data_IF_636727214390
#
_entry.id   IF_636727214390
#
_cell.length_a   1.000
_cell.length_b   1.000
_cell.length_c   1.000
_cell.angle_alpha   90.00
_cell.angle_beta   90.00
_cell.angle_gamma   90.00
#
_symmetry.space_group_name_H-M   'P 1'
#
loop_
_entity.id
_entity.type
_entity.pdbx_description
1 polymer ?
#
# COMPACT_ATOMS: atom_id res chain seq x y z
N UNK A 1 35.22 -55.59 37.50
CA UNK A 1 35.21 -54.55 36.53
C UNK A 1 33.74 -53.94 36.33
N UNK A 2 33.73 -52.61 36.98
CA UNK A 2 32.01 -52.42 37.00
C UNK A 2 32.44 -51.12 35.98
N UNK A 3 31.19 -50.76 35.09
CA UNK A 3 31.04 -50.11 34.09
C UNK A 3 31.19 -48.43 34.40
N UNK A 4 31.69 -47.79 33.06
CA UNK A 4 31.60 -46.54 33.43
C UNK A 4 30.20 -45.29 32.09
N UNK A 5 29.10 -46.36 32.40
CA UNK A 5 28.65 -46.53 31.31
C UNK A 5 27.36 -45.65 31.97
N UNK A 6 27.29 -45.17 33.07
CA UNK A 6 26.12 -44.06 33.50
C UNK A 6 26.59 -42.82 33.82
N UNK A 7 28.15 -42.61 33.79
CA UNK A 7 28.05 -40.67 34.15
C UNK A 7 28.40 -40.56 32.74
N UNK A 8 27.96 -40.90 31.79
CA UNK A 8 28.11 -40.45 30.39
C UNK A 8 26.99 -40.30 30.19
N UNK A 9 25.81 -40.72 30.49
CA UNK A 9 24.31 -40.18 30.05
C UNK A 9 23.41 -38.74 30.62
N UNK A 10 24.17 -39.03 32.13
CA UNK A 10 24.18 -37.63 32.54
C UNK A 10 24.38 -36.63 32.27
N UNK A 11 25.93 -36.58 31.95
CA UNK A 11 26.38 -35.37 31.09
C UNK A 11 25.91 -34.96 29.99
N UNK A 12 25.29 -35.48 29.14
CA UNK A 12 24.70 -35.15 27.76
C UNK A 12 23.32 -34.64 28.22
N UNK A 13 22.07 -35.63 29.36
CA UNK A 13 20.83 -34.48 29.42
C UNK A 13 20.86 -33.31 29.98
N UNK A 14 22.03 -32.97 30.99
CA UNK A 14 22.58 -31.34 31.35
C UNK A 14 22.43 -30.50 30.20
N UNK A 15 23.06 -30.99 29.41
CA UNK A 15 23.85 -29.87 28.03
C UNK A 15 22.09 -29.48 27.11
N UNK A 16 21.12 -30.41 27.10
CA UNK A 16 20.24 -30.28 26.51
C UNK A 16 19.07 -29.32 27.33
N UNK A 17 19.05 -28.55 28.66
CA UNK A 17 18.58 -27.68 28.98
C UNK A 17 19.13 -26.42 29.56
N UNK A 18 20.19 -26.45 28.52
CA UNK A 18 20.41 -25.22 28.71
C UNK A 18 20.49 -23.98 27.70
N UNK A 19 19.59 -24.73 26.79
CA UNK A 19 19.24 -24.20 25.46
C UNK A 19 17.87 -23.33 25.47
N UNK A 20 17.46 -22.88 26.17
CA UNK A 20 16.23 -21.88 26.33
C UNK A 20 16.46 -20.90 27.15
N UNK A 21 17.46 -20.51 27.88
CA UNK A 21 17.21 -18.86 28.32
C UNK A 21 17.48 -18.03 27.54
N UNK A 22 16.33 -17.81 26.47
CA UNK A 22 16.63 -16.61 26.07
C UNK A 22 16.21 -15.27 26.69
N UNK A 23 17.11 -14.72 27.19
CA UNK A 23 17.29 -13.60 27.75
C UNK A 23 16.26 -12.59 27.27
N UNK A 24 15.24 -12.09 28.32
CA UNK A 24 14.33 -11.26 28.03
C UNK A 24 15.23 -10.11 28.26
N UNK A 25 16.34 -9.80 27.59
CA UNK A 25 16.77 -8.05 27.84
C UNK A 25 15.74 -7.33 27.55
N UNK A 26 14.84 -6.81 28.33
CA UNK A 26 14.09 -5.35 28.44
C UNK A 26 14.72 -4.63 27.33
N UNK A 27 13.87 -4.43 26.07
CA UNK A 27 13.75 -3.76 24.82
C UNK A 27 14.59 -2.52 25.14
N UNK A 28 15.68 -1.93 24.81
CA UNK A 28 15.92 -0.74 25.65
C UNK A 28 15.37 0.63 24.67
N UNK A 29 14.57 1.13 24.92
CA UNK A 29 13.39 1.94 23.92
C UNK A 29 14.06 2.57 22.77
N UNK A 30 13.54 2.15 21.38
CA UNK A 30 14.33 2.76 20.89
C UNK A 30 14.60 4.27 20.65
N UNK A 31 15.61 4.78 20.40
CA UNK A 31 15.67 5.93 20.19
C UNK A 31 14.81 6.94 19.50
N UNK A 32 14.05 8.03 19.90
CA UNK A 32 13.03 8.73 19.19
C UNK A 32 14.03 8.89 17.71
N UNK A 33 12.93 8.68 16.35
CA UNK A 33 13.37 9.14 15.43
C UNK A 33 13.75 10.28 14.95
N UNK A 34 14.08 10.64 14.73
CA UNK A 34 14.45 11.98 13.96
C UNK A 34 13.17 12.92 13.79
N UNK A 35 12.50 13.68 14.02
CA UNK A 35 11.48 14.21 13.49
C UNK A 35 12.26 14.22 11.97
N UNK A 36 11.79 13.46 10.91
CA UNK A 36 11.89 14.17 9.48
C UNK A 36 10.95 15.49 9.53
N UNK A 37 11.50 16.60 9.51
CA UNK A 37 10.87 18.01 9.35
C UNK A 37 11.49 17.56 7.64
N UNK A 38 10.83 17.45 6.73
CA UNK A 38 11.19 17.81 5.19
C UNK A 38 11.29 19.46 5.00
N UNK A 39 12.34 19.64 4.55
CA UNK A 39 12.72 21.05 4.50
C UNK A 39 12.28 21.68 3.16
N UNK A 40 12.01 20.28 2.59
CA UNK A 40 10.91 21.12 1.38
C UNK A 40 9.46 20.43 1.48
N UNK A 41 9.09 21.56 1.76
CA UNK A 41 7.58 20.76 1.72
C UNK A 41 7.19 20.41 0.32
N UNK A 42 5.72 18.97 0.70
CA UNK A 42 5.26 18.64 -0.50
C UNK A 42 5.27 19.83 -1.93
N UNK A 43 5.53 19.88 -2.99
CA UNK A 43 4.99 20.56 -4.11
C UNK A 43 3.24 21.01 -4.14
N UNK A 44 2.80 22.14 -4.65
CA UNK A 44 1.30 21.69 -4.55
C UNK A 44 0.64 21.54 -5.34
N UNK A 45 -0.48 20.44 -5.17
CA UNK A 45 -1.17 19.76 -6.00
C UNK A 45 -1.26 20.03 -7.30
N UNK A 46 -1.23 19.70 -8.39
CA UNK A 46 -0.98 19.90 -9.74
C UNK A 46 -2.66 19.91 -10.09
N UNK A 47 -2.94 20.47 -10.86
CA UNK A 47 -4.62 20.02 -11.66
C UNK A 47 -4.13 19.33 -12.62
N UNK A 48 -5.01 17.90 -13.37
CA UNK A 48 -4.75 17.05 -14.20
C UNK A 48 -4.37 17.63 -15.49
N UNK A 49 -4.06 18.85 -15.91
CA UNK A 49 -3.70 19.04 -17.12
C UNK A 49 -2.10 19.85 -16.87
N UNK A 50 -2.10 20.06 -15.90
CA UNK A 50 -0.57 20.35 -15.14
C UNK A 50 0.40 19.01 -14.77
N UNK A 51 -0.37 17.90 -14.58
CA UNK A 51 -0.22 16.75 -14.48
C UNK A 51 0.31 16.26 -15.36
N UNK A 52 -0.44 16.51 -16.66
CA UNK A 52 -0.12 15.79 -17.23
C UNK A 52 1.45 15.89 -18.66
N UNK A 53 1.61 17.73 -18.16
CA UNK A 53 2.83 18.65 -18.59
C UNK A 53 3.96 17.79 -18.47
N UNK A 54 3.94 17.17 -16.83
CA UNK A 54 5.30 16.99 -16.55
C UNK A 54 5.76 15.44 -16.91
N UNK A 55 4.81 14.92 -17.35
CA UNK A 55 4.95 13.74 -18.02
C UNK A 55 5.86 13.55 -19.44
N UNK A 56 6.85 12.97 -19.45
CA UNK A 56 8.10 12.99 -20.35
C UNK A 56 7.86 11.57 -21.46
N UNK A 57 7.01 11.96 -22.50
CA UNK A 57 6.67 10.80 -23.56
C UNK A 57 7.79 10.70 -24.66
N UNK A 58 8.11 9.53 -25.41
CA UNK A 58 8.69 8.95 -26.69
C UNK A 58 8.10 9.36 -27.70
N UNK A 59 8.76 9.61 -28.66
CA UNK A 59 8.28 10.21 -29.70
C UNK A 59 7.08 9.64 -30.59
N UNK A 60 6.01 10.49 -31.04
CA UNK A 60 4.81 9.83 -31.52
C UNK A 60 3.52 8.84 -30.37
N UNK A 61 3.63 9.32 -29.13
CA UNK A 61 2.79 9.16 -28.29
C UNK A 61 2.22 10.63 -27.44
N UNK A 62 1.18 10.24 -27.05
CA UNK A 62 0.54 11.11 -26.41
C UNK A 62 0.02 10.72 -24.88
N UNK A 63 -0.17 11.68 -24.21
CA UNK A 63 -1.65 11.36 -22.91
C UNK A 63 -3.04 11.86 -23.32
N UNK A 64 -3.49 10.96 -23.03
CA UNK A 64 -5.36 11.53 -22.77
C UNK A 64 -5.91 11.13 -21.47
N UNK A 65 -6.34 11.98 -20.79
CA UNK A 65 -7.06 12.02 -19.91
C UNK A 65 -8.25 11.65 -20.03
N UNK A 66 -8.23 10.66 -19.43
CA UNK A 66 -9.66 9.49 -18.83
C UNK A 66 -10.41 9.67 -18.02
N UNK A 67 -10.15 9.93 -17.13
CA UNK A 67 -10.58 10.51 -15.44
C UNK A 67 -9.91 10.71 -14.62
N UNK A 68 -10.60 11.47 -13.50
CA UNK A 68 -10.23 12.65 -12.81
C UNK A 68 -10.58 12.50 -11.60
N UNK A 69 -10.01 13.03 -10.29
CA UNK A 69 -10.89 13.51 -9.32
C UNK A 69 -11.84 14.80 -9.91
N UNK A 70 -13.02 14.48 -9.46
CA UNK A 70 -13.78 13.84 -8.32
C UNK A 70 -14.66 12.64 -8.79
N UNK A 71 -14.68 12.39 -10.39
CA UNK A 71 -14.94 11.35 -10.60
C UNK A 71 -14.36 9.93 -9.94
N UNK A 72 -13.31 9.69 -9.63
CA UNK A 72 -12.38 8.71 -8.60
C UNK A 72 -11.79 9.24 -8.22
N UNK A 73 -11.42 8.34 -6.53
CA UNK A 73 -10.28 8.45 -6.07
C UNK A 73 -9.64 7.54 -5.56
N UNK A 74 -8.50 7.47 -5.30
CA UNK A 74 -7.50 7.02 -4.81
C UNK A 74 -7.29 5.58 -5.89
N UNK A 75 -7.53 5.48 -7.09
CA UNK A 75 -7.22 4.34 -7.91
C UNK A 75 -6.59 3.24 -7.79
N UNK A 76 -6.46 1.62 -7.66
CA UNK A 76 -5.63 0.94 -7.12
C UNK A 76 -5.58 -0.18 -8.42
N UNK A 77 -6.58 -0.26 -9.39
CA UNK A 77 -7.33 -1.14 -10.07
C UNK A 77 -8.37 -0.43 -11.02
N UNK A 78 -7.94 -0.88 -12.16
CA UNK A 78 -8.68 -0.65 -13.27
C UNK A 78 -8.63 -1.27 -14.40
N UNK A 79 -9.84 -1.79 -14.73
CA UNK A 79 -10.18 -2.71 -16.25
C UNK A 79 -11.60 -2.41 -17.02
N UNK A 80 -11.48 -2.44 -18.37
CA UNK A 80 -12.43 -2.46 -19.29
C UNK A 80 -13.14 -3.40 -19.61
N UNK A 81 -14.78 -3.07 -20.09
CA UNK A 81 -15.54 -3.96 -20.37
C UNK A 81 -15.73 -4.00 -21.91
N UNK A 82 -16.29 -5.01 -22.12
CA UNK A 82 -16.17 -5.57 -24.02
C UNK A 82 -17.22 -3.99 -25.08
N UNK A 83 -18.00 -3.09 -23.74
CA UNK A 83 -18.53 -2.54 -24.01
C UNK A 83 -17.99 -0.69 -24.11
N UNK A 84 -16.81 -0.90 -23.57
CA UNK A 84 -15.50 0.13 -23.47
C UNK A 84 -16.32 1.42 -22.01
N UNK A 85 -16.74 0.56 -21.06
CA UNK A 85 -16.68 1.05 -20.00
C UNK A 85 -15.70 1.14 -18.66
N UNK A 86 -15.06 1.90 -18.38
CA UNK A 86 -14.25 1.47 -17.21
C UNK A 86 -14.84 1.58 -15.72
N UNK A 87 -13.97 0.07 -15.06
CA UNK A 87 -14.18 0.02 -13.66
C UNK A 87 -13.17 0.07 -13.10
N UNK A 88 -13.17 1.03 -12.02
CA UNK A 88 -12.19 1.20 -10.88
C UNK A 88 -12.31 1.28 -9.77
N UNK A 89 -11.19 -0.01 -9.09
CA UNK A 89 -11.33 -0.21 -7.96
C UNK A 89 -11.15 1.14 -6.70
N UNK A 90 -11.52 1.95 -6.22
CA UNK A 90 -11.07 2.67 -5.38
C UNK A 90 -10.59 1.95 -3.54
N UNK A 91 -9.42 2.46 -3.18
CA UNK A 91 -9.16 1.96 -1.83
C UNK A 91 -9.10 3.25 -0.81
N UNK A 92 -10.00 3.50 -0.80
CA UNK A 92 -10.12 5.27 -0.34
C UNK A 92 -10.01 5.26 1.76
N UNK A 93 -9.85 4.12 1.84
CA UNK A 93 -10.13 3.96 3.76
C UNK A 93 -8.35 3.48 3.69
N UNK A 94 -7.86 3.60 2.81
CA UNK A 94 -6.53 2.95 2.90
C UNK A 94 -4.83 4.04 3.31
N UNK A 95 -4.37 3.80 4.41
CA UNK A 95 -3.35 4.42 5.09
C UNK A 95 -3.59 6.01 4.78
N UNK A 96 -5.04 6.64 4.95
CA UNK A 96 -4.99 8.35 5.05
C UNK A 96 -3.79 8.60 6.04
N UNK A 97 -3.18 8.29 6.83
CA UNK A 97 -2.30 8.28 7.75
C UNK A 97 -1.53 7.90 8.32
N UNK A 98 -0.30 7.94 9.27
CA UNK A 98 0.51 6.89 9.42
C UNK A 98 0.55 5.85 10.42
N UNK A 99 -0.94 6.29 11.03
CA UNK A 99 -1.60 5.14 11.96
C UNK A 99 -2.45 4.08 11.64
N UNK A 100 -2.64 4.26 10.06
CA UNK A 100 -4.14 3.92 10.05
C UNK A 100 -5.48 4.06 10.26
N UNK A 101 -5.09 5.09 10.82
CA UNK A 101 -6.53 5.83 11.40
C UNK A 101 -7.95 5.80 9.97
N UNK A 102 -9.17 4.81 10.15
CA UNK A 102 -10.25 5.08 9.61
C UNK A 102 -10.00 3.75 8.24
N UNK A 103 -9.10 2.96 7.95
CA UNK A 103 -9.03 1.94 7.27
C UNK A 103 -10.07 0.92 7.47
N UNK A 104 -11.13 0.73 8.76
CA UNK A 104 -11.91 -0.13 8.51
C UNK A 104 -13.33 0.65 7.97
N UNK A 105 -13.48 1.65 8.09
CA UNK A 105 -14.44 2.20 7.21
C UNK A 105 -14.40 1.86 5.97
N UNK A 106 -16.20 1.02 5.62
CA UNK A 106 -16.27 0.31 4.76
C UNK A 106 -16.67 1.96 3.77
N UNK A 107 -15.88 2.60 2.88
CA UNK A 107 -15.63 3.37 1.96
C UNK A 107 -14.88 3.20 0.87
N UNK A 108 -14.40 2.55 0.44
CA UNK A 108 -13.39 1.41 -0.38
C UNK A 108 -14.89 0.96 -1.32
N UNK A 109 -14.60 1.26 -2.58
CA UNK A 109 -15.79 0.89 -3.56
C UNK A 109 -15.30 0.78 -5.09
N UNK A 110 -16.02 -0.23 -5.33
CA UNK A 110 -15.67 0.11 -7.14
C UNK A 110 -16.69 0.87 -8.15
N UNK A 111 -15.68 1.79 -8.57
CA UNK A 111 -17.13 2.95 -9.24
C UNK A 111 -16.72 2.54 -11.09
N UNK A 112 -18.24 2.46 -11.39
CA UNK A 112 -18.02 2.43 -13.11
C UNK A 112 -18.53 3.23 -13.40
N UNK A 113 -17.64 3.70 -14.82
CA UNK A 113 -17.17 4.94 -15.79
C UNK A 113 -17.42 4.78 -17.16
N UNK A 114 -18.30 6.17 -17.73
CA UNK A 114 -18.97 5.40 -19.07
C UNK A 114 -18.90 6.85 -19.61
N UNK A 115 -17.92 6.72 -20.86
CA UNK A 115 -17.88 7.94 -22.02
C UNK A 115 -18.93 7.62 -22.32
N UNK A 116 -20.12 8.88 -22.67
CA UNK A 116 -21.42 8.84 -23.14
C UNK A 116 -21.39 10.07 -24.31
N UNK A 117 -19.85 10.40 -24.79
CA UNK A 117 -20.53 11.32 -26.32
C UNK A 117 -19.22 10.65 -26.80
N UNK A 118 -18.73 9.99 -26.78
CA UNK A 118 -17.46 9.16 -27.35
C UNK A 118 -16.23 10.39 -27.60
N UNK A 119 -15.90 11.11 -26.78
CA UNK A 119 -14.92 11.77 -26.83
C UNK A 119 -13.54 11.55 -25.77
N UNK A 120 -13.59 10.07 -25.69
CA UNK A 120 -12.31 9.36 -24.59
C UNK A 120 -12.39 9.92 -23.57
N UNK A 121 -13.07 10.88 -22.83
CA UNK A 121 -13.38 11.02 -21.44
C UNK A 121 -14.35 10.21 -21.01
N UNK A 122 -14.34 9.98 -19.74
CA UNK A 122 -15.41 9.39 -18.69
C UNK A 122 -16.18 10.37 -18.43
N UNK A 123 -17.24 11.31 -18.49
CA UNK A 123 -18.42 12.00 -17.97
C UNK A 123 -19.25 11.06 -17.43
N UNK A 124 -19.78 10.11 -17.09
CA UNK A 124 -20.70 9.53 -16.21
C UNK A 124 -20.10 8.65 -15.01
N UNK A 125 -20.72 8.49 -14.12
CA UNK A 125 -19.64 7.75 -12.84
C UNK A 125 -20.68 6.97 -11.84
N UNK A 126 -20.73 5.95 -11.02
CA UNK A 126 -22.11 5.22 -10.96
C UNK A 126 -20.90 4.26 -9.97
N UNK A 127 -21.50 4.34 -8.90
CA UNK A 127 -21.16 3.25 -7.66
C UNK A 127 -21.22 1.49 -8.19
N UNK A 128 -20.78 0.95 -8.33
CA UNK A 128 -20.74 -0.43 -8.80
C UNK A 128 -20.97 -1.51 -7.89
N UNK A 129 -20.25 -1.11 -6.41
CA UNK A 129 -20.35 -2.08 -5.54
C UNK A 129 -19.12 -1.08 -4.35
#
# INVERSE_FOLDING_TARGET
>A
MKQPRLLFLSALLCSLLFSCQQQNQPEEPAPPRPSRIDPNPSPAYLTPEESMKTMHLPPGYHLQLVASEPEIQEPVAIVWDGNGRLYVAEMRSYMQDILGTGEKIPICRITRLEDTDGDGKMDKSTIFI
#
